data_IF_656985951852
#
_entry.id   IF_656985951852
#
_cell.length_a   1.000
_cell.length_b   1.000
_cell.length_c   1.000
_cell.angle_alpha   90.00
_cell.angle_beta   90.00
_cell.angle_gamma   90.00
#
_symmetry.space_group_name_H-M   'P 1'
#
loop_
_entity.id
_entity.type
_entity.pdbx_description
1 polymer ?
#
# COMPACT_ATOMS: atom_id res chain seq x y z
N UNK A 1 -21.75 17.24 -10.62
CA UNK A 1 -21.46 15.99 -11.40
C UNK A 1 -19.43 16.01 -11.39
N UNK A 2 -19.58 14.50 -11.24
CA UNK A 2 -17.86 14.26 -11.20
C UNK A 2 -17.78 14.82 -13.19
N UNK A 3 -16.42 14.99 -12.72
CA UNK A 3 -15.42 15.23 -14.06
C UNK A 3 -15.34 13.48 -14.62
N UNK A 4 -14.79 12.79 -14.16
CA UNK A 4 -14.10 11.45 -14.01
C UNK A 4 -15.44 9.98 -13.75
N UNK A 5 -15.64 9.03 -14.73
CA UNK A 5 -16.40 8.16 -14.53
C UNK A 5 -15.54 7.16 -13.13
N UNK A 6 -16.29 7.14 -12.63
CA UNK A 6 -16.20 6.23 -11.33
C UNK A 6 -17.40 5.19 -10.78
N UNK A 7 -18.54 5.47 -12.16
CA UNK A 7 -19.64 4.46 -12.41
C UNK A 7 -19.75 3.67 -13.41
N UNK A 8 -18.75 3.41 -13.87
CA UNK A 8 -18.83 2.24 -15.08
C UNK A 8 -17.69 1.34 -14.25
N UNK A 9 -18.50 -0.16 -14.67
CA UNK A 9 -16.99 -1.36 -14.08
C UNK A 9 -16.47 -1.54 -15.50
N UNK A 10 -15.03 -1.48 -15.36
CA UNK A 10 -14.21 -1.90 -16.62
C UNK A 10 -14.57 -2.85 -16.84
N UNK A 11 -14.48 -3.77 -18.36
CA UNK A 11 -14.09 -5.04 -18.29
C UNK A 11 -12.81 -5.73 -18.09
N UNK A 12 -12.84 -6.31 -17.15
CA UNK A 12 -11.57 -6.82 -16.29
C UNK A 12 -11.18 -8.21 -17.22
N UNK A 13 -11.93 -8.62 -17.39
CA UNK A 13 -12.08 -10.26 -18.17
C UNK A 13 -10.88 -10.64 -19.28
N UNK A 14 -11.34 -9.43 -19.84
CA UNK A 14 -10.40 -8.99 -21.45
C UNK A 14 -9.32 -9.19 -21.33
N UNK A 15 -8.56 -8.84 -20.30
CA UNK A 15 -6.69 -8.93 -20.19
C UNK A 15 -6.44 -9.76 -19.22
N UNK A 16 -7.04 -11.16 -18.92
CA UNK A 16 -6.83 -12.18 -18.08
C UNK A 16 -5.92 -11.47 -16.72
N UNK A 17 -7.12 -10.80 -16.68
CA UNK A 17 -6.36 -9.50 -14.45
C UNK A 17 -6.50 -10.21 -13.54
N UNK A 18 -5.61 -10.37 -13.10
CA UNK A 18 -5.11 -11.31 -11.63
C UNK A 18 -6.41 -11.67 -10.59
N UNK A 19 -6.92 -10.06 -10.21
CA UNK A 19 -7.95 -10.11 -9.05
C UNK A 19 -9.15 -10.87 -10.00
N UNK A 20 -9.91 -10.63 -11.08
CA UNK A 20 -10.94 -11.32 -11.65
C UNK A 20 -10.51 -12.43 -12.04
N UNK A 21 -9.87 -13.20 -12.07
CA UNK A 21 -9.36 -15.00 -12.71
C UNK A 21 -10.52 -15.44 -11.75
N UNK A 22 -10.73 -16.15 -11.04
CA UNK A 22 -11.68 -16.96 -10.45
C UNK A 22 -13.13 -16.81 -10.97
N UNK A 23 -13.67 -15.44 -11.24
CA UNK A 23 -14.91 -15.01 -11.98
C UNK A 23 -15.20 -15.82 -13.26
N UNK A 24 -14.04 -16.35 -14.16
CA UNK A 24 -14.03 -17.40 -15.11
C UNK A 24 -14.66 -18.48 -15.21
N UNK A 25 -14.62 -18.53 -13.96
CA UNK A 25 -15.50 -20.62 -13.58
C UNK A 25 -16.16 -20.04 -12.73
N UNK A 26 -16.33 -19.24 -11.97
CA UNK A 26 -17.70 -19.10 -11.08
C UNK A 26 -18.04 -17.82 -11.11
N UNK A 27 -19.18 -17.44 -12.28
CA UNK A 27 -19.45 -15.61 -12.85
C UNK A 27 -20.19 -15.07 -11.45
N UNK A 28 -20.57 -15.97 -10.84
CA UNK A 28 -21.36 -15.31 -9.22
C UNK A 28 -20.72 -14.40 -8.55
N UNK A 29 -19.16 -15.14 -8.52
CA UNK A 29 -18.38 -14.26 -7.27
C UNK A 29 -17.68 -13.40 -7.57
N UNK A 30 -17.73 -12.09 -6.62
CA UNK A 30 -17.21 -10.51 -6.76
C UNK A 30 -16.08 -10.55 -6.05
N UNK A 31 -14.56 -10.54 -6.77
CA UNK A 31 -13.18 -10.17 -5.92
C UNK A 31 -13.18 -8.76 -5.33
N UNK A 32 -13.37 -8.70 -4.31
CA UNK A 32 -13.11 -7.52 -3.55
C UNK A 32 -11.94 -7.59 -2.55
N UNK A 33 -10.47 -8.29 -3.12
CA UNK A 33 -9.48 -8.28 -2.27
C UNK A 33 -8.03 -8.14 -3.08
N UNK A 34 -8.03 -8.22 -3.92
CA UNK A 34 -6.14 -7.06 -4.27
C UNK A 34 -6.22 -5.77 -4.49
N UNK A 35 -5.64 -5.17 -4.64
CA UNK A 35 -5.40 -3.65 -3.91
C UNK A 35 -5.05 -3.50 -4.98
N UNK A 36 -6.19 -3.02 -6.09
CA UNK A 36 -6.15 -2.31 -7.22
C UNK A 36 -7.65 -1.90 -7.78
N UNK A 37 -7.89 -1.17 -8.09
CA UNK A 37 -8.93 -0.11 -8.60
C UNK A 37 -9.69 -0.89 -9.90
N UNK A 38 -10.99 -1.06 -9.85
CA UNK A 38 -12.29 -1.28 -10.43
C UNK A 38 -12.35 -0.45 -11.70
N UNK A 39 -11.81 1.03 -11.83
CA UNK A 39 -11.86 2.54 -12.48
C UNK A 39 -10.86 2.52 -13.24
N UNK A 40 -11.24 3.12 -14.40
CA UNK A 40 -10.18 3.46 -15.53
C UNK A 40 -9.41 4.54 -14.99
N UNK A 41 -8.25 4.67 -15.59
CA UNK A 41 -7.45 5.17 -15.10
C UNK A 41 -7.56 6.86 -15.75
N UNK A 42 -7.02 7.63 -15.36
CA UNK A 42 -7.22 9.34 -16.15
C UNK A 42 -6.69 9.11 -17.59
N UNK A 43 -7.25 9.90 -18.38
CA UNK A 43 -7.38 9.81 -19.49
C UNK A 43 -6.03 10.38 -20.32
N UNK A 44 -5.31 11.09 -19.48
CA UNK A 44 -4.46 11.75 -19.88
C UNK A 44 -2.85 10.67 -20.04
N UNK A 45 -3.34 9.40 -18.82
CA UNK A 45 -2.13 8.35 -19.20
C UNK A 45 -2.44 7.58 -20.04
N UNK A 46 -3.72 7.22 -20.26
CA UNK A 46 -3.72 6.38 -21.15
C UNK A 46 -3.53 7.16 -22.40
N UNK A 47 -3.82 8.43 -22.68
CA UNK A 47 -3.39 8.72 -23.47
C UNK A 47 -1.45 9.15 -23.93
N UNK A 48 -0.89 9.11 -22.97
CA UNK A 48 0.42 8.96 -22.71
C UNK A 48 1.27 7.76 -22.92
N UNK A 49 -0.04 6.26 -22.42
CA UNK A 49 0.55 4.82 -22.98
C UNK A 49 0.41 4.67 -24.73
N UNK A 50 -0.79 5.02 -24.83
CA UNK A 50 -0.90 5.18 -26.48
C UNK A 50 0.14 5.58 -27.41
N UNK A 51 0.17 6.72 -26.85
CA UNK A 51 1.48 7.86 -27.42
C UNK A 51 2.53 7.30 -27.59
N UNK A 52 2.80 6.33 -26.81
CA UNK A 52 4.28 5.63 -26.81
C UNK A 52 4.20 4.20 -27.35
N UNK A 53 3.05 3.12 -27.15
CA UNK A 53 3.00 2.38 -27.98
C UNK A 53 2.99 2.70 -29.73
N UNK A 54 2.47 3.99 -29.87
CA UNK A 54 2.37 4.52 -31.62
C UNK A 54 3.60 5.03 -32.22
N UNK A 55 4.85 4.55 -31.71
CA UNK A 55 6.47 4.73 -31.53
C UNK A 55 6.91 3.41 -32.31
N UNK A 56 6.30 2.29 -32.20
CA UNK A 56 6.84 1.14 -32.68
C UNK A 56 7.97 0.43 -32.61
N UNK A 57 8.84 0.85 -31.85
CA UNK A 57 10.08 1.19 -31.18
C UNK A 57 9.83 0.70 -29.48
N UNK A 58 10.42 -0.18 -29.01
CA UNK A 58 10.22 -0.27 -27.51
C UNK A 58 11.41 -1.06 -26.92
N UNK A 59 12.67 0.03 -27.46
CA UNK A 59 13.70 -0.11 -26.64
C UNK A 59 13.70 -0.12 -25.32
N UNK A 60 15.30 0.58 -25.02
CA UNK A 60 15.96 0.72 -23.63
C UNK A 60 15.87 2.13 -23.24
N UNK A 61 14.77 2.29 -22.28
CA UNK A 61 14.45 3.73 -22.10
C UNK A 61 15.47 4.40 -20.89
N UNK A 62 15.65 5.23 -20.61
CA UNK A 62 15.67 6.30 -19.35
C UNK A 62 14.48 7.49 -18.91
N UNK A 63 14.82 7.63 -17.80
CA UNK A 63 14.35 8.81 -16.80
C UNK A 63 14.17 10.14 -17.43
N UNK A 64 13.71 10.64 -17.55
CA UNK A 64 13.68 12.05 -18.68
C UNK A 64 13.87 13.53 -17.36
N UNK A 65 14.24 14.35 -17.46
CA UNK A 65 14.33 15.19 -16.62
C UNK A 65 12.92 16.02 -16.11
N UNK A 66 11.75 15.03 -17.30
CA UNK A 66 10.64 16.00 -17.24
C UNK A 66 9.97 14.92 -16.26
N UNK A 67 10.17 13.68 -16.28
CA UNK A 67 9.46 12.82 -14.81
C UNK A 67 10.29 12.94 -13.48
N UNK A 68 11.36 13.40 -13.92
CA UNK A 68 12.18 13.48 -12.12
C UNK A 68 11.64 14.86 -11.67
N UNK A 69 11.11 16.16 -12.37
CA UNK A 69 10.45 17.38 -12.41
C UNK A 69 9.12 17.09 -11.86
N UNK A 70 8.55 16.13 -12.49
CA UNK A 70 6.94 15.69 -11.83
C UNK A 70 7.21 14.91 -10.71
N UNK A 71 7.79 14.29 -10.49
CA UNK A 71 7.99 13.55 -8.79
C UNK A 71 8.28 14.65 -7.90
N UNK A 72 9.60 15.48 -8.33
CA UNK A 72 9.59 16.56 -7.21
C UNK A 72 8.75 17.63 -7.28
N UNK A 73 7.83 17.51 -8.22
CA UNK A 73 6.37 19.01 -7.81
C UNK A 73 5.79 18.19 -6.89
N UNK A 74 5.40 17.21 -7.59
CA UNK A 74 4.24 16.12 -6.42
C UNK A 74 4.64 15.84 -5.12
N UNK A 75 5.78 15.47 -5.12
CA UNK A 75 5.99 15.47 -3.53
C UNK A 75 6.29 16.61 -2.54
N UNK A 76 6.60 17.53 -3.31
CA UNK A 76 6.84 19.16 -2.41
C UNK A 76 4.86 19.61 -2.56
N UNK A 77 4.43 19.41 -3.40
CA UNK A 77 3.00 20.32 -3.60
C UNK A 77 2.08 19.90 -2.72
N UNK A 78 1.90 17.95 -2.76
CA UNK A 78 1.22 17.06 -2.01
C UNK A 78 1.77 17.28 -0.42
N UNK A 79 2.73 16.44 -0.47
CA UNK A 79 3.21 15.95 1.40
C UNK A 79 4.33 17.29 1.66
N UNK A 80 4.51 17.83 0.93
CA UNK A 80 5.55 19.30 1.59
C UNK A 80 6.77 18.45 1.81
N UNK A 81 7.38 17.59 0.94
CA UNK A 81 8.81 16.66 1.03
C UNK A 81 9.49 17.57 -0.11
N UNK A 82 10.65 18.09 0.17
CA UNK A 82 11.74 18.48 -0.68
C UNK A 82 12.84 18.03 -0.72
N UNK A 83 13.76 17.07 -1.78
CA UNK A 83 14.85 16.41 -1.92
C UNK A 83 15.13 16.99 -3.07
N UNK A 84 16.32 16.51 -3.49
CA UNK A 84 17.40 16.80 -5.18
C UNK A 84 16.68 14.98 -5.54
N UNK A 85 16.89 15.76 -7.08
CA UNK A 85 16.67 14.52 -7.52
C UNK A 85 18.18 13.37 -7.99
N UNK A 86 18.73 13.38 -7.04
CA UNK A 86 19.56 12.95 -6.99
C UNK A 86 19.28 11.46 -6.21
N UNK A 87 18.44 11.68 -5.03
CA UNK A 87 18.04 10.95 -4.20
C UNK A 87 17.12 9.84 -4.73
N UNK A 88 16.69 10.09 -5.95
CA UNK A 88 15.46 9.78 -6.52
C UNK A 88 16.69 7.99 -7.22
N UNK A 89 15.60 6.98 -6.62
CA UNK A 89 16.07 5.79 -7.00
C UNK A 89 14.73 4.75 -7.99
N UNK A 90 14.95 4.61 -8.64
CA UNK A 90 13.65 3.83 -9.67
C UNK A 90 13.73 2.45 -9.49
N UNK A 91 12.70 2.14 -9.12
CA UNK A 91 12.60 0.12 -8.74
C UNK A 91 11.28 -0.08 -9.23
N UNK A 92 11.06 -0.85 -9.84
CA UNK A 92 9.99 -2.26 -10.68
C UNK A 92 8.76 -1.96 -9.66
N UNK A 93 8.98 -2.28 -8.09
CA UNK A 93 8.20 -1.77 -7.19
C UNK A 93 8.66 -1.75 -5.91
N UNK A 94 7.58 -1.60 -4.83
CA UNK A 94 8.42 -1.14 -3.39
C UNK A 94 8.19 -2.93 -2.81
N UNK A 95 7.65 -3.80 -3.20
CA UNK A 95 8.55 -5.17 -2.90
C UNK A 95 9.78 -5.66 -3.00
N UNK A 96 10.27 -5.47 -4.17
CA UNK A 96 11.50 -5.16 -5.11
C UNK A 96 11.92 -4.36 -4.00
N UNK A 97 11.90 -3.23 -3.38
CA UNK A 97 12.43 -2.14 -3.42
C UNK A 97 13.32 -2.90 -1.77
N UNK A 98 11.57 -3.49 -0.83
CA UNK A 98 12.69 -3.81 0.37
C UNK A 98 13.05 -5.10 0.39
N UNK A 99 12.98 -5.86 -0.47
CA UNK A 99 14.16 -7.19 -0.96
C UNK A 99 15.35 -6.54 -0.88
N UNK A 100 15.60 -5.19 -1.89
CA UNK A 100 16.99 -4.66 -2.07
C UNK A 100 17.67 -4.26 -0.85
N UNK A 101 16.91 -3.56 0.28
CA UNK A 101 17.04 -2.78 1.15
C UNK A 101 17.59 -3.74 2.26
N UNK A 102 16.18 -4.84 2.21
CA UNK A 102 16.63 -6.16 3.19
C UNK A 102 18.23 -6.65 2.72
N UNK A 103 18.70 -6.71 1.59
CA UNK A 103 19.58 -7.85 0.97
C UNK A 103 20.88 -6.35 1.39
N UNK A 104 20.65 -4.85 0.89
CA UNK A 104 21.76 -4.05 1.04
C UNK A 104 22.60 -3.64 1.88
N UNK A 105 21.48 -3.74 3.30
CA UNK A 105 21.59 -3.27 4.49
C UNK A 105 21.79 -4.33 5.65
N UNK A 106 21.42 -5.81 5.39
CA UNK A 106 21.63 -6.88 7.21
C UNK A 106 22.59 -7.50 5.95
N UNK A 107 22.57 -8.64 6.99
CA UNK A 107 23.05 -10.01 6.49
C UNK A 107 22.24 -11.12 6.84
N UNK A 108 22.31 -12.34 6.18
CA UNK A 108 21.89 -13.62 6.73
C UNK A 108 21.62 -13.63 8.23
N UNK A 109 20.43 -14.12 8.56
CA UNK A 109 19.87 -14.11 10.01
C UNK A 109 20.45 -12.67 10.83
N UNK A 110 20.34 -11.13 10.45
CA UNK A 110 20.21 -10.44 10.72
C UNK A 110 18.55 -10.56 11.42
N UNK A 111 17.98 -9.51 12.15
CA UNK A 111 16.80 -9.01 12.60
C UNK A 111 15.86 -8.14 11.86
N UNK A 112 15.03 -8.17 11.92
CA UNK A 112 14.35 -7.41 10.69
C UNK A 112 12.84 -7.55 11.40
N UNK A 113 12.37 -5.58 11.58
CA UNK A 113 11.47 -5.73 12.05
C UNK A 113 10.12 -5.27 11.73
N UNK A 114 8.88 -5.51 11.83
CA UNK A 114 8.05 -5.09 11.05
C UNK A 114 6.62 -4.88 11.66
N UNK A 115 5.55 -3.92 12.01
CA UNK A 115 4.91 -4.61 13.04
C UNK A 115 3.46 -4.83 12.08
N UNK A 116 2.97 -6.16 12.96
CA UNK A 116 1.38 -6.98 12.29
C UNK A 116 0.44 -6.51 13.36
N UNK A 117 -0.69 -6.99 12.49
CA UNK A 117 -0.78 -7.17 11.25
C UNK A 117 -0.42 -6.40 9.61
N UNK A 118 0.40 -6.64 8.93
CA UNK A 118 0.42 -5.62 7.80
C UNK A 118 0.79 -6.43 6.84
N UNK A 119 0.93 -5.72 5.31
CA UNK A 119 0.95 -6.35 4.05
C UNK A 119 2.19 -7.77 3.73
N UNK A 120 1.52 -8.53 3.71
CA UNK A 120 2.14 -9.74 4.05
C UNK A 120 3.38 -10.02 2.94
N UNK A 121 3.69 -9.11 1.96
CA UNK A 121 4.89 -8.86 0.95
C UNK A 121 5.94 -8.77 2.17
N UNK A 122 5.86 -7.77 3.12
CA UNK A 122 7.01 -7.65 4.19
C UNK A 122 7.30 -8.75 4.67
N UNK A 123 6.69 -9.59 5.67
CA UNK A 123 7.50 -11.05 6.00
C UNK A 123 7.81 -11.95 5.19
N UNK A 124 7.37 -11.84 3.80
CA UNK A 124 7.87 -12.50 3.03
C UNK A 124 9.19 -12.37 2.46
N UNK A 125 9.63 -10.97 2.09
CA UNK A 125 10.57 -10.30 2.00
C UNK A 125 11.47 -10.49 3.33
N UNK A 126 11.26 -10.45 4.44
CA UNK A 126 12.46 -10.92 5.37
C UNK A 126 12.51 -12.68 5.51
N UNK A 127 11.82 -13.56 5.04
CA UNK A 127 12.17 -14.41 5.32
C UNK A 127 12.80 -15.20 4.05
N UNK A 128 12.28 -14.94 2.87
CA UNK A 128 13.04 -15.49 1.61
C UNK A 128 14.08 -14.84 1.57
N UNK A 129 14.69 -13.88 2.06
CA UNK A 129 16.10 -13.18 1.81
C UNK A 129 16.90 -14.06 3.52
N UNK A 130 16.36 -15.00 4.11
CA UNK A 130 16.53 -15.57 5.18
C UNK A 130 17.38 -14.53 6.58
N UNK A 131 16.47 -13.63 6.79
CA UNK A 131 17.19 -12.69 7.78
C UNK A 131 15.28 -13.37 8.73
N UNK A 132 16.11 -12.88 9.97
CA UNK A 132 15.08 -13.25 11.09
C UNK A 132 14.01 -11.72 11.19
N UNK A 133 13.00 -12.57 10.93
CA UNK A 133 11.29 -12.18 11.57
C UNK A 133 11.73 -11.64 12.58
N UNK A 134 11.13 -10.14 12.86
CA UNK A 134 10.55 -9.91 14.21
C UNK A 134 9.19 -9.05 14.07
N UNK A 135 8.19 -10.18 14.39
CA UNK A 135 7.16 -9.00 14.63
C UNK A 135 6.42 -8.84 15.86
N UNK A 136 6.20 -7.41 15.60
CA UNK A 136 5.67 -6.29 17.08
C UNK A 136 4.55 -6.29 16.44
N UNK A 137 3.62 -7.00 17.15
CA UNK A 137 2.14 -6.38 17.16
C UNK A 137 1.96 -5.07 17.55
N UNK A 138 0.72 -4.69 16.72
CA UNK A 138 0.10 -3.48 16.85
C UNK A 138 -1.24 -3.51 18.01
N UNK A 139 -1.66 -2.67 18.69
CA UNK A 139 -2.36 -2.63 19.50
C UNK A 139 -4.07 -2.08 19.31
N UNK A 140 -4.83 -2.70 18.69
CA UNK A 140 -6.60 -2.01 18.73
C UNK A 140 -6.75 -0.67 19.80
N UNK A 141 -6.75 0.07 19.66
CA UNK A 141 -7.61 0.97 20.49
C UNK A 141 -8.17 2.10 19.88
N UNK A 142 -9.53 2.44 20.55
CA UNK A 142 -10.48 3.40 19.57
C UNK A 142 -10.62 2.89 18.37
N UNK A 143 -10.84 1.41 17.74
CA UNK A 143 -10.62 1.65 16.68
C UNK A 143 -9.86 1.89 15.55
N UNK A 144 -8.38 2.09 16.52
CA UNK A 144 -7.33 2.26 15.36
C UNK A 144 -6.31 1.68 15.71
N UNK A 145 -4.81 1.02 14.78
CA UNK A 145 -4.26 0.35 15.15
C UNK A 145 -3.26 1.81 15.73
N UNK A 146 -2.34 0.80 16.71
CA UNK A 146 -1.43 1.50 17.84
C UNK A 146 -0.42 1.02 17.93
N UNK A 147 0.97 1.64 17.88
CA UNK A 147 2.04 0.84 18.28
C UNK A 147 2.66 1.02 19.94
N UNK A 148 2.45 -0.34 20.59
CA UNK A 148 3.29 -0.03 21.85
C UNK A 148 4.79 0.24 21.90
N UNK A 149 5.02 1.31 22.24
CA UNK A 149 6.53 1.98 22.36
C UNK A 149 7.67 1.24 22.66
N UNK A 150 6.89 0.88 24.28
CA UNK A 150 7.45 -0.01 25.08
C UNK A 150 8.26 -1.30 24.82
N UNK A 151 7.15 -2.24 24.06
CA UNK A 151 7.23 -3.26 23.28
C UNK A 151 8.29 -3.68 22.17
N UNK A 152 8.19 -2.05 21.44
CA UNK A 152 8.94 -1.67 20.10
C UNK A 152 10.35 -1.57 21.00
N UNK A 153 10.54 -0.68 21.99
CA UNK A 153 11.96 -0.67 21.98
C UNK A 153 12.42 -1.87 22.60
N UNK A 154 11.68 -2.71 23.04
CA UNK A 154 12.01 -4.12 23.87
C UNK A 154 12.78 -5.06 22.89
N UNK A 155 11.68 -5.06 21.63
CA UNK A 155 11.56 -6.05 20.67
C UNK A 155 13.41 -5.63 19.86
N UNK A 156 13.90 -4.44 19.50
CA UNK A 156 14.46 -3.55 19.05
C UNK A 156 15.86 -3.91 19.72
N UNK A 157 15.90 -3.95 21.06
CA UNK A 157 16.97 -4.09 21.56
C UNK A 157 17.52 -5.47 22.12
N UNK A 158 16.28 -6.34 22.46
CA UNK A 158 16.57 -8.07 22.63
C UNK A 158 16.73 -8.59 21.55
N UNK A 159 16.24 -8.26 20.67
CA UNK A 159 16.32 -9.01 19.24
C UNK A 159 17.59 -8.50 17.91
N UNK A 160 18.26 -7.64 18.65
CA UNK A 160 19.09 -6.55 17.97
C UNK A 160 18.41 -6.07 16.69
N UNK A 161 17.14 -5.67 16.34
CA UNK A 161 16.73 -5.56 15.05
C UNK A 161 18.00 -4.49 14.22
N UNK A 162 18.41 -4.84 12.76
CA UNK A 162 18.85 -3.71 11.76
C UNK A 162 18.45 -2.86 11.48
N UNK A 163 16.80 -3.79 10.42
CA UNK A 163 16.09 -2.89 9.84
C UNK A 163 14.49 -2.80 10.31
N UNK A 164 13.90 -2.16 10.59
CA UNK A 164 12.81 -1.50 10.35
C UNK A 164 12.28 -1.23 9.26
N UNK A 165 10.91 -2.34 8.68
CA UNK A 165 9.81 -1.96 7.80
C UNK A 165 8.64 -1.20 8.23
N UNK A 166 8.62 0.27 7.76
CA UNK A 166 7.19 0.64 8.27
C UNK A 166 6.34 0.99 7.29
N UNK A 167 4.88 0.39 7.49
CA UNK A 167 4.09 0.51 6.85
C UNK A 167 3.46 2.06 6.89
N UNK A 168 3.16 3.34 6.20
CA UNK A 168 2.38 4.53 6.47
C UNK A 168 2.22 5.43 5.12
N UNK A 169 0.41 5.19 4.78
CA UNK A 169 -0.06 4.62 5.59
C UNK A 169 -0.25 3.17 5.60
N UNK A 170 -1.13 3.08 6.61
CA UNK A 170 -0.91 1.39 7.12
C UNK A 170 -1.90 0.27 6.55
N UNK A 171 -1.31 -0.51 6.03
CA UNK A 171 -2.55 -1.58 5.36
C UNK A 171 -2.03 -2.78 6.24
N UNK A 172 -3.40 -3.51 6.51
CA UNK A 172 -4.80 -3.23 6.28
C UNK A 172 -5.35 -2.27 7.05
N UNK A 173 -5.09 -1.87 8.16
CA UNK A 173 -5.83 -0.67 9.44
C UNK A 173 -6.15 0.33 8.58
N UNK A 174 -5.30 0.73 7.61
CA UNK A 174 -5.97 2.28 6.91
C UNK A 174 -5.23 3.42 8.62
N UNK A 175 -4.19 2.92 9.10
CA UNK A 175 -3.54 4.12 10.22
C UNK A 175 -2.95 5.05 9.34
N UNK A 176 -3.78 6.70 9.02
CA UNK A 176 -2.08 7.25 8.81
C UNK A 176 -1.67 8.28 10.34
N UNK A 177 0.04 7.31 10.45
CA UNK A 177 0.59 7.96 11.22
C UNK A 177 0.91 9.07 11.43
N UNK A 178 0.06 9.30 13.13
CA UNK A 178 0.47 10.69 13.57
C UNK A 178 1.95 11.28 13.54
N UNK A 179 2.53 12.36 13.63
CA UNK A 179 4.04 13.09 13.75
C UNK A 179 4.20 12.65 14.85
N UNK A 180 3.53 12.56 16.05
CA UNK A 180 4.20 12.22 17.06
C UNK A 180 4.64 10.67 16.88
N UNK A 181 4.17 9.96 16.88
CA UNK A 181 3.91 8.80 16.26
C UNK A 181 5.61 8.38 15.42
N UNK A 182 5.31 9.57 14.25
CA UNK A 182 6.48 8.67 13.31
C UNK A 182 7.91 9.47 14.07
N UNK A 183 8.14 10.47 14.72
CA UNK A 183 9.01 10.73 15.50
C UNK A 183 9.51 9.82 16.92
N UNK A 184 8.80 9.15 17.18
CA UNK A 184 8.94 8.43 18.47
C UNK A 184 9.62 7.11 17.75
N UNK A 185 9.10 6.70 16.97
CA UNK A 185 9.94 5.93 16.33
C UNK A 185 11.04 6.53 15.32
N UNK A 186 11.39 7.67 14.92
CA UNK A 186 12.56 7.66 14.27
C UNK A 186 13.81 7.86 15.79
N UNK A 187 13.25 8.79 16.75
CA UNK A 187 13.99 8.38 17.32
C UNK A 187 14.89 7.42 17.98
N UNK A 188 13.52 6.41 18.52
CA UNK A 188 14.08 4.81 18.44
C UNK A 188 14.77 4.51 17.51
N UNK A 189 14.84 4.60 16.49
CA UNK A 189 15.79 3.59 15.40
C UNK A 189 17.33 4.41 15.73
N UNK A 190 16.93 5.98 15.48
CA UNK A 190 18.03 6.83 16.04
C UNK A 190 18.98 6.48 17.29
N UNK A 191 18.20 6.00 18.30
CA UNK A 191 18.95 5.81 19.53
C UNK A 191 19.62 4.10 19.84
N UNK A 192 19.69 3.38 18.88
CA UNK A 192 19.55 1.86 18.70
C UNK A 192 20.32 1.74 17.10
N UNK A 193 20.42 2.42 16.53
CA UNK A 193 21.17 2.52 15.13
C UNK A 193 20.37 1.62 14.39
N UNK A 194 19.34 1.77 14.47
CA UNK A 194 18.34 0.66 13.58
C UNK A 194 17.79 1.21 11.68
N UNK A 195 18.18 1.12 10.99
CA UNK A 195 17.88 1.66 9.68
C UNK A 195 16.47 1.24 9.26
N UNK A 196 15.85 2.56 9.33
CA UNK A 196 14.42 2.44 8.72
C UNK A 196 13.92 2.33 7.49
N UNK A 197 12.68 1.48 6.64
CA UNK A 197 12.42 1.67 5.42
C UNK A 197 10.78 1.91 5.24
N UNK A 198 10.41 3.06 4.98
CA UNK A 198 9.41 3.44 5.51
C UNK A 198 8.61 3.05 3.94
N UNK A 199 7.92 2.00 3.95
CA UNK A 199 6.11 2.50 2.48
C UNK A 199 5.15 3.33 2.76
N UNK A 200 5.67 4.17 1.60
CA UNK A 200 4.35 5.38 1.41
C UNK A 200 3.77 5.29 0.08
N UNK A 201 3.47 4.13 -0.04
CA UNK A 201 2.72 3.58 -1.59
C UNK A 201 1.67 4.14 -1.50
N UNK A 202 0.70 4.24 -0.08
CA UNK A 202 -0.43 4.64 0.02
C UNK A 202 -0.50 6.39 0.12
N UNK A 203 0.66 7.13 0.54
CA UNK A 203 0.66 8.19 0.78
C UNK A 203 -0.41 9.51 0.35
N UNK A 204 -1.13 9.09 -0.73
CA UNK A 204 -1.70 10.29 -1.56
C UNK A 204 -3.28 10.35 -0.91
N UNK A 205 -3.70 9.08 -0.31
CA UNK A 205 -4.41 8.17 -0.16
C UNK A 205 -5.30 8.31 1.24
N UNK A 206 -4.57 9.34 1.94
CA UNK A 206 -5.17 9.87 3.43
C UNK A 206 -6.58 10.32 2.79
N UNK A 207 -7.74 10.21 3.81
CA UNK A 207 -8.94 10.18 3.66
C UNK A 207 -9.54 11.09 5.20
N UNK A 208 -11.15 11.21 5.00
CA UNK A 208 -11.57 12.11 6.06
C UNK A 208 -10.44 12.98 6.68
N UNK A 209 -10.37 14.14 6.04
CA UNK A 209 -9.65 15.40 6.48
C UNK A 209 -8.05 15.09 7.10
N UNK A 210 -7.67 13.71 6.95
CA UNK A 210 -6.35 13.51 7.42
C UNK A 210 -5.41 13.38 6.51
N UNK A 211 -4.47 13.85 7.22
CA UNK A 211 -3.09 14.38 5.78
C UNK A 211 -1.82 13.10 5.94
N UNK A 212 -1.38 12.50 5.22
CA UNK A 212 0.03 11.71 5.15
C UNK A 212 1.16 12.69 5.78
N UNK A 213 2.08 12.29 6.40
CA UNK A 213 3.52 12.54 7.02
C UNK A 213 4.64 11.94 6.56
N UNK A 214 5.26 12.03 5.57
CA UNK A 214 6.28 11.86 4.89
C UNK A 214 7.36 11.43 6.19
N UNK A 215 7.92 10.37 5.94
CA UNK A 215 8.79 9.88 7.23
C UNK A 215 9.78 11.18 7.82
N UNK A 216 10.52 11.44 6.31
CA UNK A 216 11.68 12.43 6.25
C UNK A 216 11.46 13.70 6.41
N UNK A 217 9.81 14.12 6.82
CA UNK A 217 9.81 15.32 6.94
C UNK A 217 9.76 15.61 8.49
N UNK A 218 9.39 14.60 8.94
CA UNK A 218 9.60 14.72 10.76
C UNK A 218 10.70 15.28 11.41
N UNK A 219 11.64 14.94 11.39
CA UNK A 219 13.05 15.85 11.43
C UNK A 219 14.07 15.59 10.42
N UNK A 220 14.67 16.76 10.49
CA UNK A 220 15.68 16.56 9.08
C UNK A 220 17.18 15.32 9.45
N UNK A 221 17.67 15.05 10.49
CA UNK A 221 18.43 14.25 10.79
C UNK A 221 17.84 12.44 10.09
N UNK A 222 16.29 12.04 10.40
CA UNK A 222 15.81 10.85 9.63
C UNK A 222 16.35 10.30 8.52
N UNK A 223 16.55 11.72 7.33
CA UNK A 223 17.62 11.47 6.07
C UNK A 223 18.69 10.70 6.30
N UNK A 224 19.38 10.31 7.35
CA UNK A 224 20.67 10.28 7.81
C UNK A 224 20.23 8.48 7.98
N UNK A 225 19.29 7.44 7.76
CA UNK A 225 19.06 6.43 8.17
C UNK A 225 17.78 5.78 7.61
N UNK A 226 16.93 6.88 6.51
CA UNK A 226 15.82 6.41 6.26
C UNK A 226 15.66 5.63 5.07
N UNK A 227 14.75 5.00 4.20
CA UNK A 227 14.67 5.34 2.66
C UNK A 227 12.77 5.07 2.75
N UNK A 228 12.51 5.88 1.94
CA UNK A 228 10.93 6.07 1.46
C UNK A 228 10.70 5.77 0.42
N UNK A 229 9.44 4.87 0.19
CA UNK A 229 8.96 4.25 -0.67
C UNK A 229 8.39 4.68 -1.18
N UNK A 230 8.10 5.14 -2.70
CA UNK A 230 6.53 5.30 -2.89
C UNK A 230 6.58 4.84 -4.41
N UNK A 231 5.05 5.58 -4.85
CA UNK A 231 4.78 5.52 -6.35
C UNK A 231 3.71 5.57 -6.41
N UNK A 232 3.51 5.88 -7.92
CA UNK A 232 2.29 6.54 -8.60
C UNK A 232 1.18 5.41 -8.86
N UNK A 233 1.51 3.90 -8.55
CA UNK A 233 0.73 2.98 -8.94
C UNK A 233 -0.38 2.63 -8.34
N UNK A 234 -0.34 3.14 -7.09
CA UNK A 234 -1.39 2.76 -6.00
C UNK A 234 -2.63 3.63 -6.00
N UNK A 235 -1.98 4.75 -6.32
CA UNK A 235 -3.18 6.20 -6.38
C UNK A 235 -3.29 6.20 -7.77
N UNK A 236 -3.30 5.82 -8.75
CA UNK A 236 -3.48 6.15 -10.20
C UNK A 236 -3.76 5.12 -10.62
N UNK A 237 -4.36 4.06 -10.02
CA UNK A 237 -4.46 2.62 -10.57
C UNK A 237 -3.42 1.94 -11.59
N UNK A 238 -2.29 2.12 -11.85
CA UNK A 238 -1.19 1.91 -13.06
C UNK A 238 -0.06 0.16 -12.31
N UNK A 239 -0.43 -0.07 -11.50
CA UNK A 239 0.09 -0.92 -10.58
C UNK A 239 1.12 -2.02 -11.97
N UNK A 240 -0.32 -2.23 -12.85
CA UNK A 240 0.70 -2.61 -14.06
C UNK A 240 1.84 -2.32 -14.91
N UNK A 241 2.67 -1.22 -14.62
CA UNK A 241 3.25 -0.54 -15.31
C UNK A 241 4.41 -0.50 -14.95
N UNK A 242 4.68 -1.16 -13.38
CA UNK A 242 6.24 -2.13 -12.87
C UNK A 242 7.13 -0.68 -12.36
N UNK A 243 6.14 0.67 -11.67
CA UNK A 243 7.27 1.77 -11.64
C UNK A 243 6.71 2.39 -10.24
N UNK A 244 7.88 2.40 -9.65
CA UNK A 244 8.01 2.89 -8.28
C UNK A 244 9.27 3.48 -7.91
N UNK A 245 9.77 4.59 -6.97
CA UNK A 245 11.07 5.04 -6.73
C UNK A 245 11.19 5.03 -5.23
N UNK A 246 12.39 4.81 -5.16
CA UNK A 246 12.87 5.18 -3.16
C UNK A 246 13.65 6.48 -3.39
N UNK A 247 13.36 7.00 -2.04
CA UNK A 247 14.04 8.68 -2.27
C UNK A 247 14.87 8.23 -0.81
N UNK A 248 16.36 8.19 -1.13
CA UNK A 248 17.44 8.09 -0.37
C UNK A 248 18.59 9.81 -0.35
N UNK A 249 18.21 9.95 0.54
CA UNK A 249 19.02 11.50 0.32
C UNK A 249 20.48 11.17 0.99
N UNK A 250 20.40 10.16 1.81
CA UNK A 250 21.74 9.70 2.56
C UNK A 250 22.58 9.01 1.38
N UNK A 251 24.23 9.38 1.11
CA UNK A 251 24.76 8.89 -0.40
C UNK A 251 25.34 8.07 -0.15
N UNK A 252 25.72 7.18 1.23
CA UNK A 252 26.29 6.42 1.48
C UNK A 252 25.46 5.21 1.76
N UNK A 253 23.94 5.28 1.85
CA UNK A 253 22.74 4.22 2.00
C UNK A 253 22.50 4.34 0.44
N UNK A 254 22.25 5.43 -0.21
CA UNK A 254 22.01 5.30 -2.08
C UNK A 254 23.09 5.04 -2.94
N UNK A 255 24.35 4.95 -1.99
CA UNK A 255 25.03 3.82 -3.06
C UNK A 255 25.18 2.76 -2.76
N UNK A 256 24.74 2.04 -1.55
CA UNK A 256 24.56 0.57 -1.50
C UNK A 256 23.45 0.02 -1.83
N UNK A 257 22.36 1.06 -1.73
CA UNK A 257 21.53 0.29 -2.34
C UNK A 257 21.12 0.15 -3.94
N UNK A 258 22.08 1.09 -4.68
CA UNK A 258 22.20 1.21 -6.07
C UNK A 258 23.06 -0.14 -6.70
N UNK A 259 24.13 -0.36 -5.84
CA UNK A 259 25.05 -1.38 -6.01
C UNK A 259 24.11 -3.12 -5.47
N UNK A 260 23.29 -3.19 -4.51
CA UNK A 260 22.45 -4.01 -4.50
C UNK A 260 21.35 -4.32 -5.84
N UNK A 261 20.63 -3.35 -6.01
CA UNK A 261 20.04 -3.17 -7.11
C UNK A 261 20.57 -3.61 -8.36
N UNK A 262 21.78 -3.43 -8.74
CA UNK A 262 22.29 -3.69 -9.71
C UNK A 262 23.02 -4.98 -10.21
N UNK A 263 23.38 -5.47 -8.74
CA UNK A 263 23.12 -7.08 -8.52
C UNK A 263 22.43 -7.67 -8.67
N UNK A 264 21.73 -7.36 -8.50
CA UNK A 264 19.74 -7.75 -8.54
C UNK A 264 18.90 -8.04 -10.20
N UNK A 265 20.19 -6.74 -10.64
CA UNK A 265 19.18 -6.59 -12.23
C UNK A 265 17.94 -6.21 -12.02
N UNK A 266 17.85 -5.37 -11.47
CA UNK A 266 16.71 -4.34 -10.82
C UNK A 266 16.72 -3.00 -11.15
N UNK A 267 17.40 -3.11 -11.99
CA UNK A 267 17.94 -1.09 -12.33
C UNK A 267 17.33 -0.59 -13.69
N UNK A 268 16.81 -1.43 -14.25
CA UNK A 268 16.01 -1.23 -15.98
C UNK A 268 14.50 -1.20 -15.41
N UNK A 269 13.89 0.22 -15.80
CA UNK A 269 12.54 0.33 -15.32
C UNK A 269 11.60 0.20 -16.87
N UNK A 270 10.51 -0.49 -17.29
CA UNK A 270 10.26 -0.29 -17.70
C UNK A 270 9.48 0.83 -18.84
N UNK A 271 9.55 1.76 -20.44
CA UNK A 271 9.35 2.88 -20.27
C UNK A 271 7.82 3.08 -20.52
N UNK A 272 6.78 2.14 -20.32
CA UNK A 272 5.60 2.07 -19.95
C UNK A 272 5.33 2.98 -18.48
N UNK A 273 6.18 2.41 -18.01
CA UNK A 273 6.08 2.93 -16.73
C UNK A 273 6.42 4.41 -15.93
N UNK A 274 7.68 5.24 -16.50
CA UNK A 274 8.12 5.95 -16.58
C UNK A 274 7.24 7.21 -17.42
N UNK A 275 6.10 6.76 -18.26
CA UNK A 275 5.45 7.92 -19.04
C UNK A 275 4.20 7.82 -18.27
N UNK A 276 3.73 6.46 -17.54
CA UNK A 276 3.00 6.77 -17.15
C UNK A 276 2.51 7.40 -15.59
N UNK A 277 3.61 7.41 -15.15
CA UNK A 277 4.01 7.80 -13.81
C UNK A 277 4.26 9.67 -14.08
N UNK A 278 4.76 10.03 -15.35
CA UNK A 278 4.92 11.33 -15.45
C UNK A 278 3.60 12.03 -15.64
N UNK A 279 2.45 11.53 -16.40
CA UNK A 279 1.34 11.32 -16.90
C UNK A 279 0.28 11.58 -15.72
N UNK A 280 0.65 11.00 -14.60
CA UNK A 280 0.12 10.57 -13.70
C UNK A 280 0.23 11.69 -12.77
N UNK A 281 1.53 12.23 -12.05
CA UNK A 281 1.83 12.99 -11.39
C UNK A 281 1.63 14.70 -11.99
N UNK A 282 1.80 14.71 -12.82
CA UNK A 282 1.36 16.22 -13.94
C UNK A 282 -0.06 16.37 -13.95
N UNK A 283 -1.11 15.58 -14.41
CA UNK A 283 -2.61 15.20 -14.42
C UNK A 283 -2.94 15.08 -13.56
N UNK A 284 -3.13 14.00 -12.33
CA UNK A 284 -4.05 13.15 -12.00
C UNK A 284 -4.62 14.16 -10.31
N UNK A 285 -3.97 15.09 -10.16
CA UNK A 285 -4.86 15.63 -8.84
C UNK A 285 -6.72 15.90 -8.60
N UNK A 286 -6.74 16.52 -9.60
CA UNK A 286 -8.12 16.98 -10.07
C UNK A 286 -8.99 15.39 -9.85
N UNK A 287 -8.44 14.38 -10.72
CA UNK A 287 -9.14 12.88 -10.12
C UNK A 287 -8.87 12.24 -9.06
N UNK A 288 -7.56 12.87 -8.44
CA UNK A 288 -7.51 12.39 -7.18
C UNK A 288 -8.87 12.97 -6.08
N UNK A 289 -8.45 13.96 -6.50
CA UNK A 289 -9.28 15.15 -5.82
C UNK A 289 -10.67 14.53 -5.33
N UNK A 290 -11.60 14.20 -6.98
CA UNK A 290 -12.79 13.22 -6.77
C UNK A 290 -12.93 11.79 -6.58
N UNK A 291 -11.52 11.25 -6.70
CA UNK A 291 -11.61 9.91 -6.05
C UNK A 291 -11.90 9.51 -4.61
N UNK A 292 -10.90 10.56 -4.31
CA UNK A 292 -10.83 10.16 -2.52
C UNK A 292 -12.66 10.49 -1.65
N UNK A 293 -13.75 11.16 -2.44
CA UNK A 293 -14.60 11.88 -1.85
C UNK A 293 -15.40 10.14 -2.24
N UNK A 294 -15.54 9.92 -3.61
CA UNK A 294 -15.83 8.08 -3.61
C UNK A 294 -15.34 7.13 -3.26
N UNK A 295 -14.02 7.03 -2.60
CA UNK A 295 -13.91 6.30 -1.16
C UNK A 295 -14.84 6.94 -0.07
N UNK A 296 -14.46 8.06 0.75
CA UNK A 296 -15.44 8.13 1.69
C UNK A 296 -16.40 8.11 1.80
N UNK A 297 -17.25 8.36 0.82
CA UNK A 297 -18.53 7.80 0.38
C UNK A 297 -18.40 6.71 0.47
N UNK A 298 -17.45 5.36 -0.15
CA UNK A 298 -17.95 4.13 0.04
C UNK A 298 -17.49 3.53 1.19
N UNK A 299 -16.47 3.81 1.73
CA UNK A 299 -16.38 3.92 3.47
C UNK A 299 -17.47 3.84 4.20
N UNK A 300 -18.28 5.48 4.05
CA UNK A 300 -19.38 5.27 4.99
C UNK A 300 -20.24 4.45 4.90
N UNK A 301 -20.48 4.20 3.50
CA UNK A 301 -21.93 3.13 3.23
C UNK A 301 -21.83 1.82 3.65
N UNK A 302 -20.37 1.46 3.67
CA UNK A 302 -19.83 -0.16 4.27
C UNK A 302 -20.08 -0.52 5.64
N UNK A 303 -19.62 0.66 6.65
CA UNK A 303 -19.37 1.35 7.64
C UNK A 303 -20.69 0.97 8.35
N UNK A 304 -21.72 1.85 8.12
CA UNK A 304 -22.93 1.94 8.71
C UNK A 304 -24.15 0.84 8.01
N UNK A 305 -24.17 0.36 6.98
CA UNK A 305 -24.68 -0.85 6.95
C UNK A 305 -24.04 -2.23 7.41
N UNK A 306 -22.83 -2.30 7.58
CA UNK A 306 -22.09 -3.34 8.39
C UNK A 306 -22.82 -3.51 9.89
N UNK A 307 -22.59 -1.97 10.55
CA UNK A 307 -22.75 -1.61 12.01
C UNK A 307 -24.28 -2.11 12.35
N UNK A 308 -24.98 -1.13 11.54
CA UNK A 308 -26.44 -1.46 11.44
C UNK A 308 -27.18 -2.80 11.53
N UNK A 309 -26.63 -3.67 10.51
CA UNK A 309 -27.34 -5.03 9.98
C UNK A 309 -26.77 -6.24 10.68
N UNK A 310 -25.32 -6.07 11.04
CA UNK A 310 -24.15 -7.42 11.31
C UNK A 310 -23.77 -7.40 12.65
N UNK A 311 -22.91 -8.12 13.43
CA UNK A 311 -21.88 -8.09 14.15
C UNK A 311 -20.33 -7.70 13.93
N UNK A 312 -20.51 -7.56 12.51
CA UNK A 312 -18.84 -7.46 11.90
C UNK A 312 -18.49 -6.13 12.44
N UNK A 313 -17.29 -5.56 12.93
CA UNK A 313 -16.53 -4.92 12.98
C UNK A 313 -15.99 -3.86 11.95
N UNK A 314 -16.04 -2.55 11.65
CA UNK A 314 -14.98 -2.04 10.74
C UNK A 314 -14.23 -1.61 11.35
N UNK A 315 -12.54 -1.65 11.30
CA UNK A 315 -11.54 -0.38 11.48
C UNK A 315 -11.91 0.50 10.24
N UNK A 316 -12.53 1.53 10.65
CA UNK A 316 -12.81 2.85 9.69
C UNK A 316 -11.35 3.54 9.37
N UNK A 317 -10.76 3.48 8.23
CA UNK A 317 -10.07 3.84 7.84
C UNK A 317 -9.36 5.28 7.47
N UNK A 318 -8.47 6.27 8.20
CA UNK A 318 -8.04 7.08 8.35
C UNK A 318 -7.28 7.70 6.45
N UNK A 319 -7.05 6.34 5.91
CA UNK A 319 -6.95 6.23 4.58
C UNK A 319 -6.61 5.04 4.13
N UNK A 320 -6.52 4.88 2.69
CA UNK A 320 -6.50 3.87 1.57
C UNK A 320 -8.04 3.42 1.31
N UNK A 321 -8.23 2.92 0.63
CA UNK A 321 -9.16 2.19 -0.04
C UNK A 321 -9.68 0.54 0.59
N UNK A 322 -8.88 0.33 1.74
CA UNK A 322 -9.14 -0.61 2.07
C UNK A 322 -9.51 -0.79 3.74
N UNK A 323 -10.47 -1.84 4.00
CA UNK A 323 -11.63 -1.85 4.96
C UNK A 323 -10.66 -3.22 5.83
N UNK A 324 -10.61 -2.93 7.33
CA UNK A 324 -10.61 -3.95 7.85
C UNK A 324 -11.56 -4.68 8.38
N UNK A 325 -12.11 -5.71 8.43
CA UNK A 325 -13.16 -6.20 9.18
C UNK A 325 -12.88 -7.31 10.23
N UNK A 326 -13.47 -7.32 11.17
CA UNK A 326 -13.45 -8.40 12.30
C UNK A 326 -14.69 -8.83 12.36
N UNK A 327 -14.64 -10.37 12.29
CA UNK A 327 -15.91 -10.97 12.46
C UNK A 327 -15.76 -11.93 13.76
N UNK A 328 -15.16 -11.61 15.35
CA UNK A 328 -14.89 -12.27 16.00
C UNK A 328 -15.95 -12.25 16.84
N UNK A 329 -16.94 -11.55 17.11
CA UNK A 329 -18.55 -12.20 17.13
C UNK A 329 -19.43 -13.21 16.83
N UNK A 330 -18.81 -14.00 16.00
CA UNK A 330 -19.06 -15.29 15.54
C UNK A 330 -18.32 -16.11 15.61
N UNK A 331 -19.45 -17.06 15.74
CA UNK A 331 -19.11 -18.39 16.52
C UNK A 331 -18.43 -19.50 15.56
N UNK A 332 -17.08 -18.87 14.69
CA UNK A 332 -16.64 -19.75 13.67
C UNK A 332 -15.17 -19.72 13.81
N UNK A 333 -14.57 -20.49 13.36
CA UNK A 333 -13.40 -20.53 13.08
C UNK A 333 -12.60 -19.85 12.00
N UNK A 334 -11.70 -19.68 11.63
CA UNK A 334 -10.97 -18.63 10.63
C UNK A 334 -11.21 -19.94 9.20
N UNK A 335 -11.21 -20.85 9.08
CA UNK A 335 -11.17 -21.75 7.68
C UNK A 335 -12.78 -21.48 7.33
N UNK A 336 -14.10 -21.35 8.57
CA UNK A 336 -15.37 -21.59 8.29
C UNK A 336 -15.91 -20.21 8.03
N UNK A 337 -14.91 -19.07 8.91
CA UNK A 337 -15.31 -17.93 8.24
C UNK A 337 -15.28 -17.57 6.51
N UNK A 338 -14.15 -18.11 6.25
CA UNK A 338 -13.59 -17.75 5.06
C UNK A 338 -14.06 -18.70 3.89
N UNK A 339 -14.43 -20.04 4.40
CA UNK A 339 -16.09 -20.55 3.40
C UNK A 339 -16.41 -20.04 3.42
N UNK A 340 -17.32 -20.04 4.30
CA UNK A 340 -18.35 -18.84 4.58
C UNK A 340 -19.02 -17.76 3.80
N UNK A 341 -17.46 -16.93 3.70
CA UNK A 341 -17.25 -15.55 2.71
C UNK A 341 -17.25 -15.75 1.35
N UNK A 342 -16.71 -17.43 1.05
CA UNK A 342 -16.44 -17.46 -0.68
C UNK A 342 -17.45 -18.16 -1.12
N UNK A 343 -18.27 -19.46 -0.35
CA UNK A 343 -19.44 -19.99 -1.07
C UNK A 343 -20.48 -20.02 -1.02
N UNK A 344 -20.99 -18.97 0.39
CA UNK A 344 -21.85 -18.07 0.78
C UNK A 344 -22.36 -17.01 0.15
N UNK A 345 -21.43 -16.20 0.71
CA UNK A 345 -21.46 -14.77 -0.08
C UNK A 345 -21.23 -14.46 -1.02
N UNK A 346 -20.24 -15.64 -2.39
CA UNK A 346 -19.86 -15.36 -3.34
C UNK A 346 -18.71 -14.42 -3.12
N UNK A 347 -17.65 -13.92 -2.26
CA UNK A 347 -16.84 -12.91 -2.24
C UNK A 347 -15.88 -13.24 -2.13
N UNK A 348 -14.83 -12.77 -2.82
CA UNK A 348 -13.03 -13.13 -2.54
C UNK A 348 -12.75 -11.94 -1.77
N UNK A 349 -12.32 -12.38 -0.56
CA UNK A 349 -11.41 -11.05 0.19
C UNK A 349 -10.02 -11.76 0.95
N UNK A 350 -9.36 -10.66 1.15
CA UNK A 350 -8.11 -10.97 1.52
C UNK A 350 -8.46 -11.67 3.07
N UNK A 351 -8.00 -13.04 3.38
CA UNK A 351 -8.25 -13.53 4.69
C UNK A 351 -7.24 -12.67 6.02
N UNK A 352 -7.42 -12.64 7.17
CA UNK A 352 -6.56 -11.62 7.58
C UNK A 352 -5.53 -12.38 8.52
N UNK A 353 -5.57 -13.71 8.30
CA UNK A 353 -4.02 -14.15 9.14
C UNK A 353 -2.84 -14.21 8.16
N UNK A 354 -3.49 -13.92 7.04
CA UNK A 354 -2.36 -13.91 5.89
C UNK A 354 -1.44 -12.66 6.07
N UNK A 355 -2.21 -11.42 6.92
CA UNK A 355 -1.42 -10.23 7.35
C UNK A 355 -0.57 -10.24 8.75
N UNK A 356 -0.85 -11.71 9.23
CA UNK A 356 -0.27 -11.75 10.56
C UNK A 356 -1.54 -12.82 11.72
N UNK A 357 -0.46 -12.97 13.22
CA UNK A 357 -1.11 -13.64 13.96
C UNK A 357 -2.85 -12.69 14.11
N UNK A 358 -2.30 -11.94 13.95
CA UNK A 358 -3.55 -10.81 14.70
C UNK A 358 -4.91 -10.89 14.15
N UNK A 359 -4.81 -11.45 12.51
CA UNK A 359 -5.56 -11.21 11.63
C UNK A 359 -6.75 -12.68 11.51
N UNK A 360 -6.59 -13.82 12.88
CA UNK A 360 -7.67 -14.33 13.54
C UNK A 360 -8.68 -13.97 13.13
N UNK A 361 -10.11 -14.49 12.32
CA UNK A 361 -11.12 -13.77 12.09
C UNK A 361 -11.15 -12.64 11.54
N UNK A 362 -10.54 -12.29 10.94
CA UNK A 362 -10.39 -10.89 9.99
C UNK A 362 -10.72 -11.17 8.59
N UNK A 363 -10.97 -10.36 7.89
CA UNK A 363 -10.81 -9.76 6.39
C UNK A 363 -10.69 -8.76 5.85
N UNK A 364 -9.55 -8.31 4.87
CA UNK A 364 -9.51 -7.26 4.42
C UNK A 364 -10.48 -7.15 2.89
N UNK A 365 -11.11 -6.17 2.97
CA UNK A 365 -12.04 -5.98 1.99
C UNK A 365 -11.44 -4.33 1.01
N UNK A 366 -11.22 -4.15 -0.39
CA UNK A 366 -11.21 -3.46 -0.95
C UNK A 366 -12.14 -2.77 -1.33
N UNK A 367 -12.62 -1.64 -1.23
CA UNK A 367 -13.78 -0.22 -1.62
C UNK A 367 -13.78 0.45 -3.01
N UNK A 368 -12.77 -0.14 -3.86
CA UNK A 368 -11.83 1.10 -4.96
C UNK A 368 -12.54 0.11 -6.04
N UNK A 369 -14.41 0.56 -6.28
CA UNK A 369 -15.37 -0.04 -7.38
C UNK A 369 -16.39 0.64 -7.69
N UNK A 370 -16.99 0.55 -8.32
CA UNK A 370 -18.38 1.50 -8.92
C UNK A 370 -19.19 1.27 -7.91
N UNK A 371 -20.06 2.29 -7.05
CA UNK A 371 -20.94 2.24 -6.10
C UNK A 371 -21.81 0.98 -6.08
N UNK A 372 -22.27 0.78 -7.32
CA UNK A 372 -23.45 -0.47 -7.11
C UNK A 372 -22.88 -1.83 -7.04
N UNK A 373 -21.43 -1.84 -7.41
CA UNK A 373 -20.93 -3.34 -6.93
C UNK A 373 -20.97 -3.54 -5.20
N UNK A 374 -20.17 -2.08 -4.61
CA UNK A 374 -20.21 -2.39 -3.23
C UNK A 374 -21.63 -2.22 -2.78
N UNK A 375 -22.72 -1.75 -2.95
CA UNK A 375 -24.06 -1.95 -2.46
C UNK A 375 -24.30 -3.25 -2.75
N UNK A 376 -23.86 -4.31 -3.77
CA UNK A 376 -24.29 -5.52 -3.47
C UNK A 376 -23.01 -6.28 -2.83
N UNK A 377 -22.12 -5.87 -2.65
CA UNK A 377 -20.82 -6.76 -1.63
C UNK A 377 -21.30 -6.41 -0.70
N UNK A 378 -21.61 -5.53 -0.17
CA UNK A 378 -22.30 -5.51 1.38
C UNK A 378 -23.17 -5.88 1.27
N UNK A 379 -24.70 -5.86 0.55
CA UNK A 379 -25.59 -6.65 1.10
C UNK A 379 -25.08 -8.48 1.28
N UNK A 380 -24.44 -8.79 -0.02
CA UNK A 380 -23.94 -10.35 0.39
C UNK A 380 -23.50 -10.33 2.09
N UNK A 381 -22.86 -9.54 2.37
CA UNK A 381 -22.22 -9.48 3.73
C UNK A 381 -23.22 -9.43 4.58
N UNK A 382 -24.07 -8.54 4.44
CA UNK A 382 -25.50 -8.55 5.37
C UNK A 382 -26.18 -9.42 5.04
N UNK A 383 -26.34 -10.06 4.41
CA UNK A 383 -27.65 -11.28 4.15
C UNK A 383 -26.42 -12.58 4.39
N UNK A 384 -25.48 -12.68 4.72
CA UNK A 384 -24.61 -13.82 4.87
C UNK A 384 -24.20 -13.70 6.63
N UNK A 385 -24.40 -12.90 6.79
CA UNK A 385 -24.31 -12.39 8.17
C UNK A 385 -24.45 -11.42 9.16
N UNK A 386 -25.76 -11.78 8.84
CA UNK A 386 -27.01 -10.85 9.82
C UNK A 386 -27.01 -11.41 11.55
N UNK A 387 -27.64 -10.09 11.81
CA UNK A 387 -27.46 -10.10 13.63
C UNK A 387 -28.53 -11.46 13.92
#
# INVERSE_FOLDING_TARGET
MTKYDFTTLPNRLTHHTYKWKETETDPEIIPAWIADMDFNVIPEVREAVIGYADQMVYGYTYASDSLYQSILDWEKNEHGYSFDKEAIVFIEGVVPAISTAIQAFTKEGDAVLINTPVYPPFARSVKLNRRKLIENSLVEKDGLFQIDFDQLEKDIVEQDVKLYVLCNPHNPGGRVWDREVLEKIGHLCQKHGVLLVSDEIHQDLALFGHRHTSFNTVDPSFKDFSLILTSATKTFNIAGTKNSYVVIENPKLRTAFKQRQLANNQHEISGLGYIATEAAYRHGKPWLTELKQVFEKHIDYVVDELHENTKIRVMKPQGTYLLWLDFSAYPYTDDELHAKIHDQAKLILNRGTDFGKEGNLHARLNVAAPFTLIEEITKRLVETFHK
#
